data_IF_444464918379
#
_entry.id   IF_444464918379
#
_cell.length_a   1.000
_cell.length_b   1.000
_cell.length_c   1.000
_cell.angle_alpha   90.00
_cell.angle_beta   90.00
_cell.angle_gamma   90.00
#
_symmetry.space_group_name_H-M   'P 1'
#
loop_
_entity.id
_entity.type
_entity.pdbx_description
1 polymer ?
#
# COMPACT_ATOMS: atom_id res chain seq x y z
N UNK A 1 4.47 62.79 -5.09
CA UNK A 1 5.09 61.71 -4.33
C UNK A 1 4.04 60.83 -4.87
N UNK A 2 4.57 59.95 -5.01
CA UNK A 2 3.52 58.31 -5.61
C UNK A 2 3.62 57.61 -4.49
N UNK A 3 2.89 56.99 -3.95
CA UNK A 3 2.46 55.46 -3.05
C UNK A 3 2.97 54.83 -3.90
N UNK A 4 3.40 54.04 -3.52
CA UNK A 4 3.68 52.41 -3.57
C UNK A 4 3.05 51.63 -2.95
N UNK A 5 2.46 50.86 -2.94
CA UNK A 5 1.68 49.61 -2.14
C UNK A 5 1.77 48.25 -3.31
N UNK A 6 2.86 47.63 -2.07
CA UNK A 6 3.28 46.64 -2.51
C UNK A 6 2.31 45.56 -1.76
N UNK A 7 1.53 44.80 -2.53
CA UNK A 7 1.16 43.77 -1.81
C UNK A 7 1.74 42.38 -2.17
N UNK A 8 2.07 42.08 -0.84
CA UNK A 8 2.69 40.50 -0.96
C UNK A 8 1.56 39.17 -1.41
N UNK A 9 2.08 38.45 -2.03
CA UNK A 9 1.51 36.91 -2.15
C UNK A 9 2.25 36.33 -1.66
N UNK A 10 0.87 35.70 -0.49
CA UNK A 10 0.26 33.77 -0.55
C UNK A 10 1.89 33.10 0.32
N UNK A 11 1.95 33.21 1.58
CA UNK A 11 2.57 32.01 2.47
C UNK A 11 1.64 31.51 3.54
N UNK A 12 0.37 31.43 2.82
CA UNK A 12 -0.32 30.78 3.90
C UNK A 12 -0.76 28.90 3.99
N UNK A 13 -0.54 28.08 2.40
CA UNK A 13 -0.64 27.14 1.89
C UNK A 13 0.02 26.16 2.19
N UNK A 14 1.49 26.60 2.26
CA UNK A 14 2.52 25.69 2.54
C UNK A 14 2.71 24.84 4.20
N UNK A 15 2.46 25.97 5.14
CA UNK A 15 2.50 25.63 6.44
C UNK A 15 1.51 24.98 6.78
N UNK A 16 0.23 24.99 6.33
CA UNK A 16 -0.88 24.03 6.76
C UNK A 16 -0.62 22.69 6.11
N UNK A 17 -0.20 22.58 5.27
CA UNK A 17 -0.39 21.19 4.38
C UNK A 17 0.88 20.60 5.10
N UNK A 18 2.00 20.98 5.80
CA UNK A 18 3.13 20.52 6.29
C UNK A 18 2.03 19.71 7.71
N UNK A 19 1.63 20.74 8.71
CA UNK A 19 0.79 20.37 9.72
C UNK A 19 -0.05 19.26 9.68
N UNK A 20 -0.92 19.75 8.74
CA UNK A 20 -1.80 18.32 8.43
C UNK A 20 -1.14 17.35 7.99
N UNK A 21 -0.37 16.91 7.01
CA UNK A 21 0.56 15.78 6.93
C UNK A 21 1.39 14.99 8.33
N UNK A 22 1.70 16.21 8.80
CA UNK A 22 2.21 15.45 10.37
C UNK A 22 0.75 14.83 11.43
N UNK A 23 -0.27 15.47 10.93
CA UNK A 23 -1.44 15.38 11.80
C UNK A 23 -1.77 13.85 11.27
N UNK A 24 -1.50 13.46 10.37
CA UNK A 24 -2.58 12.49 9.80
C UNK A 24 -1.31 11.40 9.88
N UNK A 25 0.17 11.44 9.96
CA UNK A 25 0.99 10.60 10.39
C UNK A 25 1.01 9.95 11.88
N UNK A 26 1.02 11.28 12.86
CA UNK A 26 0.88 11.05 14.32
C UNK A 26 -0.70 10.10 14.24
N UNK A 27 -1.53 10.48 13.92
CA UNK A 27 -2.81 9.71 13.74
C UNK A 27 -2.60 8.11 13.73
N UNK A 28 -2.11 8.14 12.49
CA UNK A 28 -2.18 6.66 12.04
C UNK A 28 -1.22 5.79 13.26
N UNK A 29 -0.04 6.52 13.36
CA UNK A 29 1.11 5.38 14.53
C UNK A 29 0.24 5.59 16.00
N UNK A 30 -0.56 6.45 16.29
CA UNK A 30 -1.11 6.61 17.57
C UNK A 30 -2.54 5.26 17.62
N UNK A 31 -3.53 5.44 16.57
CA UNK A 31 -4.19 4.34 16.19
C UNK A 31 -3.27 2.60 16.05
N UNK A 32 -2.32 2.90 15.38
CA UNK A 32 -1.95 1.16 14.91
C UNK A 32 -0.89 0.78 16.86
N UNK A 33 -1.08 1.53 17.71
CA UNK A 33 -0.29 1.01 19.10
C UNK A 33 -1.23 0.60 19.75
N UNK A 34 -2.54 1.41 19.66
CA UNK A 34 -3.89 1.34 20.74
C UNK A 34 -4.15 -0.20 20.23
N UNK A 35 -4.20 -0.55 18.72
CA UNK A 35 -4.84 -1.82 18.25
C UNK A 35 -3.76 -2.88 18.30
N UNK A 36 -1.97 -2.62 18.36
CA UNK A 36 -1.36 -3.85 18.73
C UNK A 36 -1.53 -3.83 20.27
N UNK A 37 -1.38 -3.02 21.65
CA UNK A 37 -1.32 -3.18 22.43
C UNK A 37 -2.63 -3.72 23.08
N UNK A 38 -3.57 -3.76 22.06
CA UNK A 38 -5.21 -4.83 22.42
C UNK A 38 -4.69 -5.75 21.91
N UNK A 39 -3.76 -6.42 21.10
CA UNK A 39 -4.02 -7.42 21.01
C UNK A 39 -2.50 -8.50 21.20
N UNK A 40 -2.11 -7.78 22.48
CA UNK A 40 -0.38 -8.50 22.97
C UNK A 40 -1.02 -9.80 24.27
N UNK A 41 -1.85 -10.14 24.06
CA UNK A 41 -2.26 -11.34 24.96
C UNK A 41 -1.71 -12.57 24.64
N UNK A 42 -1.11 -12.62 23.68
CA UNK A 42 -1.05 -14.24 22.99
C UNK A 42 0.38 -14.16 22.10
N UNK A 43 1.46 -13.78 22.22
CA UNK A 43 2.54 -13.89 21.05
C UNK A 43 3.99 -14.09 22.31
N UNK A 44 4.23 -15.12 21.93
CA UNK A 44 5.27 -15.81 22.32
C UNK A 44 6.32 -15.84 21.31
N UNK A 45 7.43 -14.83 21.39
CA UNK A 45 8.58 -14.64 20.35
C UNK A 45 9.94 -14.92 20.69
N UNK A 46 10.70 -15.24 19.79
CA UNK A 46 11.73 -15.32 19.85
C UNK A 46 13.03 -14.24 20.16
N UNK A 47 14.03 -14.53 20.49
CA UNK A 47 15.00 -12.54 21.35
C UNK A 47 14.29 -11.65 20.12
N UNK A 48 13.76 -10.88 20.73
CA UNK A 48 12.86 -9.47 19.68
C UNK A 48 13.81 -7.99 19.07
N UNK A 49 14.71 -8.01 18.73
CA UNK A 49 14.68 -6.61 17.93
C UNK A 49 14.17 -5.70 18.03
N UNK A 50 14.08 -5.38 19.61
CA UNK A 50 12.97 -4.12 19.86
C UNK A 50 13.82 -2.85 19.67
N UNK A 51 14.42 -2.35 18.60
CA UNK A 51 15.36 -1.32 17.56
C UNK A 51 15.07 -1.95 16.48
N UNK A 52 14.56 -2.52 15.38
CA UNK A 52 14.63 -2.52 13.87
C UNK A 52 13.53 -3.12 13.66
N UNK A 53 12.98 -2.24 12.36
CA UNK A 53 11.39 -2.81 11.82
C UNK A 53 11.53 -2.43 10.19
N UNK A 54 10.19 -3.38 9.76
CA UNK A 54 10.87 -3.12 8.43
C UNK A 54 9.06 -2.49 8.19
N UNK A 55 9.39 -1.31 7.28
CA UNK A 55 8.09 -0.94 6.44
C UNK A 55 7.75 -1.33 5.22
N UNK A 56 6.42 -1.53 4.60
CA UNK A 56 6.12 -2.09 3.69
C UNK A 56 5.04 -1.10 3.17
N UNK A 57 5.26 -0.99 1.96
CA UNK A 57 3.58 0.05 1.10
C UNK A 57 3.00 -1.47 0.40
N UNK A 58 1.79 -1.07 0.29
CA UNK A 58 1.04 -1.91 0.19
C UNK A 58 0.72 -2.20 -1.42
N UNK A 59 0.30 -1.11 -1.92
CA UNK A 59 0.09 -0.86 -3.61
C UNK A 59 1.23 -1.49 -4.34
N UNK A 60 0.87 -2.15 -5.33
CA UNK A 60 2.09 -2.81 -6.31
C UNK A 60 3.40 -3.18 -5.44
N UNK A 61 3.72 -2.71 -4.18
CA UNK A 61 4.93 -3.20 -3.50
C UNK A 61 4.44 -5.00 -2.88
N UNK A 62 3.92 -4.42 -2.15
CA UNK A 62 2.58 -5.95 -1.42
C UNK A 62 1.59 -7.14 -2.13
N UNK A 63 0.68 -5.87 -2.12
CA UNK A 63 -0.25 -5.87 -3.23
C UNK A 63 -0.20 -5.85 -4.77
N UNK A 64 -0.95 -6.44 -5.53
CA UNK A 64 -0.79 -6.76 -6.73
C UNK A 64 -2.29 -5.94 -7.57
N UNK A 65 -1.68 -4.54 -7.92
CA UNK A 65 -2.20 -3.32 -8.19
C UNK A 65 -2.43 -2.85 -6.82
N UNK A 66 -4.22 -1.98 -6.56
CA UNK A 66 -4.68 -1.21 -5.99
C UNK A 66 -5.51 -1.57 -4.88
N UNK A 67 -4.66 -2.03 -3.65
CA UNK A 67 -5.87 -2.47 -2.64
C UNK A 67 -7.03 -1.79 -2.47
N UNK A 68 -7.27 -0.40 -2.41
CA UNK A 68 -8.22 -0.09 -2.66
C UNK A 68 -8.86 -0.23 -3.86
N UNK A 69 -8.83 -0.46 -5.26
CA UNK A 69 -9.65 -0.82 -5.87
C UNK A 69 -10.38 -2.18 -5.91
N UNK A 70 -9.51 -3.01 -5.02
CA UNK A 70 -9.82 -4.69 -4.84
C UNK A 70 -10.80 -4.40 -4.28
N UNK A 71 -10.77 -3.72 -2.94
CA UNK A 71 -11.76 -3.50 -1.99
C UNK A 71 -13.07 -2.71 -2.40
N UNK A 72 -12.58 -1.49 -3.20
CA UNK A 72 -13.95 -0.89 -3.89
C UNK A 72 -14.84 -2.27 -4.85
N UNK A 73 -13.74 -3.10 -5.32
CA UNK A 73 -14.51 -4.17 -6.44
C UNK A 73 -15.61 -5.00 -5.25
N UNK A 74 -15.10 -5.46 -4.32
CA UNK A 74 -15.92 -6.22 -3.25
C UNK A 74 -16.71 -5.91 -2.85
N UNK A 75 -16.92 -4.23 -2.43
CA UNK A 75 -18.27 -3.26 -1.67
C UNK A 75 -19.00 -3.33 -3.30
N UNK A 76 -18.79 -3.24 -4.15
CA UNK A 76 -19.83 -3.31 -5.83
C UNK A 76 -20.39 -4.59 -5.68
N UNK A 77 -19.68 -5.73 -5.79
CA UNK A 77 -20.15 -7.15 -5.45
C UNK A 77 -20.96 -7.29 -4.21
N UNK A 78 -21.17 -6.58 -3.26
CA UNK A 78 -22.24 -6.58 -2.18
C UNK A 78 -23.41 -5.34 -2.53
N UNK A 79 -23.22 -4.97 -3.00
CA UNK A 79 -24.65 -3.82 -3.81
C UNK A 79 -24.33 -2.33 -2.96
N UNK A 80 -23.16 -2.37 -2.26
CA UNK A 80 -22.70 -1.03 -1.62
C UNK A 80 -22.75 0.26 -2.74
N UNK A 81 -22.26 0.08 -3.73
CA UNK A 81 -22.34 0.85 -4.96
C UNK A 81 -23.61 0.88 -5.91
N UNK A 82 -24.26 2.37 -5.85
CA UNK A 82 -24.89 1.72 -6.78
C UNK A 82 -24.08 1.86 -8.23
N UNK A 83 -25.65 1.19 -9.65
CA UNK A 83 -24.69 1.50 -10.73
C UNK A 83 -23.81 2.94 -11.30
N UNK A 84 -24.66 3.89 -11.26
CA UNK A 84 -24.18 5.32 -11.18
C UNK A 84 -22.90 5.98 -10.55
N UNK A 85 -22.30 5.10 -9.13
CA UNK A 85 -21.31 5.40 -8.83
C UNK A 85 -20.42 4.57 -9.18
N UNK A 86 -20.53 3.33 -9.68
CA UNK A 86 -19.38 2.13 -10.37
C UNK A 86 -18.95 2.92 -11.69
N UNK A 87 -20.14 3.79 -12.28
CA UNK A 87 -19.87 4.16 -13.45
C UNK A 87 -18.74 5.40 -13.79
N UNK A 88 -19.48 6.25 -12.48
CA UNK A 88 -18.63 7.50 -11.73
C UNK A 88 -17.24 7.03 -11.51
N UNK A 89 -17.01 6.03 -10.77
CA UNK A 89 -15.46 6.13 -10.29
C UNK A 89 -14.72 5.35 -11.59
N UNK A 90 -15.72 4.44 -12.52
CA UNK A 90 -14.61 4.32 -14.01
C UNK A 90 -14.25 5.29 -14.78
N UNK A 91 -15.47 6.65 -14.68
CA UNK A 91 -14.80 7.23 -15.69
C UNK A 91 -13.88 8.50 -15.04
N UNK A 92 -13.41 8.66 -13.62
CA UNK A 92 -12.79 9.56 -12.86
C UNK A 92 -11.46 8.59 -12.99
N UNK A 93 -11.18 7.22 -12.81
CA UNK A 93 -10.22 6.44 -13.14
C UNK A 93 -9.61 6.25 -14.67
N UNK A 94 -10.56 6.39 -15.72
CA UNK A 94 -9.87 6.63 -17.23
C UNK A 94 -9.43 7.92 -17.04
N UNK A 95 -10.56 9.06 -16.68
CA UNK A 95 -9.81 10.27 -17.00
C UNK A 95 -7.92 10.71 -16.06
N UNK A 96 -8.27 9.85 -15.06
CA UNK A 96 -6.95 9.84 -14.10
C UNK A 96 -5.90 9.03 -15.27
N UNK A 97 -6.19 8.03 -15.67
CA UNK A 97 -4.92 7.56 -16.54
C UNK A 97 -5.11 8.40 -18.25
N UNK A 98 -6.51 9.55 -18.71
CA UNK A 98 -5.62 10.34 -19.66
C UNK A 98 -5.50 11.35 -19.70
N UNK A 99 -5.52 11.70 -18.64
CA UNK A 99 -5.08 13.30 -18.60
C UNK A 99 -3.85 14.03 -17.37
N UNK A 100 -3.63 12.81 -16.42
CA UNK A 100 -2.71 12.79 -16.06
C UNK A 100 -2.08 14.24 -14.77
N UNK A 101 -3.44 14.82 -14.95
CA UNK A 101 -2.86 16.06 -14.39
C UNK A 101 -4.21 16.24 -13.68
N UNK A 102 -3.89 16.11 -11.79
CA UNK A 102 -5.51 16.42 -10.71
C UNK A 102 -5.12 17.97 -10.64
N UNK A 103 -6.05 18.56 -10.70
CA UNK A 103 -6.30 20.10 -10.34
C UNK A 103 -6.76 19.90 -8.47
N UNK A 104 -5.99 20.28 -7.29
CA UNK A 104 -6.77 20.27 -6.32
C UNK A 104 -7.97 20.19 -5.66
N UNK A 105 -8.89 20.46 -6.51
CA UNK A 105 -10.26 20.61 -6.48
C UNK A 105 -10.77 19.06 -6.61
N UNK A 106 -10.31 19.15 -8.07
CA UNK A 106 -10.36 17.04 -8.08
C UNK A 106 -9.99 16.54 -7.36
N UNK A 107 -9.13 16.25 -6.80
CA UNK A 107 -8.93 15.37 -5.57
C UNK A 107 -9.35 15.96 -4.21
N UNK A 108 -10.01 16.43 -3.63
CA UNK A 108 -10.57 17.06 -2.77
C UNK A 108 -12.20 16.53 -2.91
N UNK A 109 -12.32 16.63 -3.84
CA UNK A 109 -14.08 16.25 -4.43
C UNK A 109 -14.19 14.66 -4.93
N UNK A 110 -12.59 13.90 -5.40
CA UNK A 110 -12.73 12.84 -4.74
C UNK A 110 -12.63 12.32 -3.66
N UNK A 111 -11.82 12.54 -2.72
CA UNK A 111 -11.53 11.93 -1.64
C UNK A 111 -13.18 12.31 -0.65
N UNK A 112 -13.76 13.73 -0.56
CA UNK A 112 -15.16 13.63 0.15
C UNK A 112 -16.36 12.47 -0.82
N UNK A 113 -15.99 12.22 -1.85
CA UNK A 113 -16.93 11.19 -2.32
C UNK A 113 -16.87 9.43 -2.17
N UNK A 114 -15.59 9.27 -1.56
CA UNK A 114 -14.83 8.10 -1.03
C UNK A 114 -15.15 8.17 0.35
N UNK A 115 -15.27 9.01 1.04
CA UNK A 115 -15.41 8.96 2.72
C UNK A 115 -17.28 9.26 2.86
N UNK A 116 -18.04 10.03 1.86
CA UNK A 116 -19.22 9.58 1.96
C UNK A 116 -19.91 8.43 2.35
N UNK A 117 -19.14 7.44 1.33
CA UNK A 117 -19.38 5.88 1.41
C UNK A 117 -19.68 5.20 2.98
N UNK A 118 -18.28 5.42 3.57
CA UNK A 118 -18.34 4.93 4.90
C UNK A 118 -18.76 5.85 6.13
N UNK A 119 -19.38 7.14 5.84
CA UNK A 119 -20.39 8.35 6.84
C UNK A 119 -21.02 7.16 7.37
N UNK A 120 -21.34 7.10 8.73
CA UNK A 120 -22.73 7.00 9.51
C UNK A 120 -22.68 5.66 9.82
N UNK A 121 -21.34 4.90 8.88
CA UNK A 121 -21.24 3.53 9.17
C UNK A 121 -20.39 2.94 10.61
N UNK A 122 -20.93 1.71 11.40
CA UNK A 122 -20.23 1.68 12.03
C UNK A 122 -18.40 0.74 11.94
N UNK A 123 -17.41 1.20 12.67
CA UNK A 123 -15.86 0.80 12.09
C UNK A 123 -15.76 -0.48 12.11
N UNK A 124 -16.53 -1.25 12.85
CA UNK A 124 -16.83 -2.75 12.81
C UNK A 124 -17.29 -3.38 12.25
N UNK A 125 -18.41 -2.47 11.34
CA UNK A 125 -18.55 -3.32 9.95
C UNK A 125 -17.25 -3.17 9.07
N UNK A 126 -16.80 -2.08 8.67
CA UNK A 126 -15.92 -1.73 7.84
C UNK A 126 -14.84 -2.82 8.10
N UNK A 127 -14.15 -3.25 9.35
CA UNK A 127 -13.43 -4.26 9.80
C UNK A 127 -14.12 -5.78 8.95
N UNK A 128 -14.95 -6.04 9.33
CA UNK A 128 -15.54 -6.93 8.70
C UNK A 128 -15.77 -7.25 7.26
N UNK A 129 -16.22 -6.16 6.76
CA UNK A 129 -16.40 -6.08 5.06
C UNK A 129 -14.33 -6.64 4.53
N UNK A 130 -13.60 -5.53 5.20
CA UNK A 130 -12.76 -5.70 5.50
C UNK A 130 -11.57 -7.20 4.94
N UNK A 131 -12.52 -8.43 5.66
CA UNK A 131 -12.12 -9.30 6.22
C UNK A 131 -12.59 -10.48 4.93
N UNK A 132 -13.97 -9.49 4.70
CA UNK A 132 -14.18 -11.07 3.69
C UNK A 132 -13.53 -10.33 2.18
N UNK A 133 -13.29 -9.49 2.09
CA UNK A 133 -13.14 -8.65 0.90
C UNK A 133 -11.11 -9.52 0.74
N UNK A 134 -10.83 -9.27 2.11
CA UNK A 134 -9.00 -9.60 1.81
C UNK A 134 -9.61 -11.35 1.55
N UNK A 135 -10.13 -12.36 2.19
CA UNK A 135 -10.02 -13.88 1.84
C UNK A 135 -10.62 -14.17 0.43
N UNK A 136 -11.69 -13.39 0.06
CA UNK A 136 -12.60 -12.97 -1.58
C UNK A 136 -11.22 -12.79 -2.75
N UNK A 137 -10.70 -11.94 -2.05
CA UNK A 137 -10.05 -10.58 -3.41
C UNK A 137 -8.61 -10.68 -3.21
N UNK A 138 -7.93 -9.78 -1.54
CA UNK A 138 -7.06 -9.36 -1.62
C UNK A 138 -5.59 -10.33 -1.52
N UNK A 139 -6.05 -11.72 -0.92
CA UNK A 139 -4.91 -13.07 -0.24
C UNK A 139 -4.29 -13.55 -1.58
N UNK A 140 -5.23 -13.76 -2.44
CA UNK A 140 -4.54 -14.21 -4.29
C UNK A 140 -3.71 -13.18 -5.02
N UNK A 141 -3.99 -11.52 -4.80
CA UNK A 141 -2.92 -10.64 -4.89
C UNK A 141 -1.72 -10.04 -4.01
N UNK A 142 -0.91 -10.89 -3.39
CA UNK A 142 -0.19 -10.93 -2.59
C UNK A 142 0.76 -11.41 -3.58
N UNK A 143 2.36 -10.38 -3.69
CA UNK A 143 3.45 -10.83 -4.45
C UNK A 143 4.03 -11.85 -3.09
N UNK A 144 4.30 -13.61 -3.83
CA UNK A 144 4.91 -13.97 -2.80
C UNK A 144 6.07 -13.63 -2.34
N UNK A 145 7.20 -12.89 -3.41
CA UNK A 145 7.89 -12.15 -3.28
C UNK A 145 8.80 -11.66 -2.20
N UNK A 146 7.21 -10.51 -1.81
CA UNK A 146 7.14 -9.62 -0.91
C UNK A 146 6.87 -10.54 0.59
N UNK A 147 6.26 -11.36 0.23
CA UNK A 147 5.40 -11.79 1.38
C UNK A 147 6.89 -12.79 2.02
N UNK A 148 7.68 -13.10 1.41
CA UNK A 148 8.94 -13.92 1.97
C UNK A 148 9.70 -12.81 2.33
N UNK A 149 10.06 -11.43 1.47
CA UNK A 149 10.01 -10.63 2.71
C UNK A 149 10.10 -9.96 3.73
N UNK A 150 8.56 -10.17 4.64
CA UNK A 150 7.99 -9.56 5.33
C UNK A 150 8.39 -10.95 6.56
N UNK A 151 8.26 -12.59 6.03
CA UNK A 151 8.52 -13.26 6.88
C UNK A 151 10.25 -13.32 7.77
N UNK A 152 11.17 -12.99 6.35
CA UNK A 152 12.31 -12.87 6.71
C UNK A 152 12.66 -12.02 7.91
N UNK A 153 12.19 -10.33 8.25
CA UNK A 153 12.00 -9.62 9.13
C UNK A 153 11.61 -9.91 10.21
N UNK A 154 10.09 -10.80 10.63
CA UNK A 154 9.65 -11.29 11.37
C UNK A 154 10.59 -12.66 11.73
N UNK A 155 11.36 -13.32 11.19
CA UNK A 155 12.09 -14.40 11.56
C UNK A 155 13.22 -14.04 12.34
N UNK A 156 14.36 -13.12 11.60
CA UNK A 156 14.90 -11.98 12.45
C UNK A 156 14.38 -11.18 13.75
N UNK A 157 13.23 -11.57 14.25
CA UNK A 157 12.64 -10.72 15.51
C UNK A 157 12.54 -9.45 15.16
N UNK A 158 12.10 -8.70 14.43
CA UNK A 158 11.80 -7.36 13.77
C UNK A 158 10.33 -6.75 13.41
N UNK A 159 10.26 -5.89 14.47
CA UNK A 159 8.98 -5.61 13.70
C UNK A 159 8.63 -5.39 12.56
N UNK A 160 7.24 -6.00 11.62
CA UNK A 160 6.49 -5.64 10.47
C UNK A 160 5.62 -4.97 10.08
N UNK A 161 5.68 -3.93 9.39
CA UNK A 161 4.67 -2.69 9.47
C UNK A 161 4.06 -2.67 8.09
N UNK A 162 3.18 -2.64 7.62
CA UNK A 162 2.45 -1.58 6.49
C UNK A 162 2.35 -0.47 6.65
N UNK A 163 2.10 0.29 5.56
CA UNK A 163 2.32 1.80 5.22
C UNK A 163 1.93 2.35 4.21
N UNK A 164 0.45 2.79 4.17
CA UNK A 164 -0.50 3.22 2.88
C UNK A 164 -1.50 4.30 2.80
N UNK A 165 -1.61 4.30 1.82
CA UNK A 165 -2.52 5.61 1.64
C UNK A 165 -4.26 5.09 2.16
N UNK A 166 -4.39 3.74 1.56
CA UNK A 166 -5.40 3.07 1.63
C UNK A 166 -5.69 3.27 3.33
N UNK A 167 -7.61 2.95 3.82
CA UNK A 167 -7.88 3.22 5.15
C UNK A 167 -7.14 2.46 6.05
N UNK A 168 -7.33 2.52 7.12
CA UNK A 168 -6.63 2.11 8.06
C UNK A 168 -6.99 0.50 8.49
N UNK A 169 -7.97 0.61 8.70
CA UNK A 169 -8.83 -0.23 8.78
C UNK A 169 -8.54 -1.93 8.02
N UNK A 170 -8.35 -1.49 6.32
CA UNK A 170 -8.17 -2.58 5.55
C UNK A 170 -6.85 -2.91 5.76
N UNK A 171 -5.73 -1.97 6.17
CA UNK A 171 -4.43 -1.84 5.99
C UNK A 171 -4.16 -2.73 7.61
N UNK A 172 -5.14 -2.62 8.49
CA UNK A 172 -4.72 -3.92 9.79
C UNK A 172 -5.47 -5.10 9.54
N UNK A 173 -6.46 -4.88 8.87
CA UNK A 173 -7.09 -6.27 8.11
C UNK A 173 -5.71 -7.24 7.52
N UNK A 174 -5.62 -6.42 6.67
CA UNK A 174 -3.85 -7.50 5.83
C UNK A 174 -3.04 -7.70 6.76
N UNK A 175 -2.69 -6.35 7.72
CA UNK A 175 -1.50 -6.85 8.79
C UNK A 175 -1.54 -8.55 9.69
N UNK A 176 -2.98 -7.85 10.28
CA UNK A 176 -3.69 -9.42 11.27
C UNK A 176 -3.43 -10.68 10.27
N UNK A 177 -4.18 -10.68 9.16
CA UNK A 177 -4.40 -11.81 8.23
C UNK A 177 -2.79 -12.95 8.08
N UNK A 178 -2.16 -11.73 7.61
CA UNK A 178 -0.49 -11.90 7.39
C UNK A 178 0.46 -12.49 8.48
N UNK A 179 0.12 -11.71 10.25
CA UNK A 179 0.67 -12.16 10.95
C UNK A 179 2.10 -11.45 11.00
N UNK A 180 1.49 -9.83 10.56
CA UNK A 180 2.86 -8.78 11.05
C UNK A 180 2.64 -8.39 12.21
N UNK A 181 3.43 -6.62 12.84
CA UNK A 181 3.24 -6.28 13.71
C UNK A 181 1.91 -5.78 14.00
N UNK A 182 1.57 -4.31 12.76
CA UNK A 182 0.53 -3.85 12.65
C UNK A 182 0.59 -3.06 11.26
N UNK A 183 -0.03 -1.92 11.03
CA UNK A 183 -0.62 -1.04 10.07
C UNK A 183 -0.71 -0.04 10.05
N UNK A 184 -0.07 1.16 9.25
CA UNK A 184 -0.06 2.38 9.20
C UNK A 184 -0.76 2.98 8.15
N UNK A 185 -2.14 3.54 7.97
CA UNK A 185 -3.07 3.66 6.80
C UNK A 185 -3.34 4.97 7.26
N UNK A 186 -4.34 5.54 5.79
CA UNK A 186 -5.00 7.06 5.91
C UNK A 186 -6.41 6.46 7.06
N UNK A 187 -6.00 7.78 8.10
CA UNK A 187 -7.39 7.53 9.76
C UNK A 187 -8.63 8.46 9.12
N UNK A 188 -9.71 7.90 8.98
CA UNK A 188 -11.17 8.04 9.08
C UNK A 188 -11.68 8.54 10.60
N UNK A 189 -12.21 9.88 10.37
CA UNK A 189 -12.27 10.16 11.63
C UNK A 189 -13.45 9.39 12.28
N UNK A 190 -13.73 8.89 13.51
CA UNK A 190 -15.26 8.12 14.23
C UNK A 190 -15.28 8.50 15.58
N UNK A 191 -16.53 8.71 15.88
CA UNK A 191 -17.03 8.97 17.13
C UNK A 191 -18.40 8.05 17.62
N UNK A 192 -17.55 7.43 18.56
CA UNK A 192 -18.76 6.51 19.47
C UNK A 192 -18.73 5.71 18.69
N UNK A 193 -17.41 4.98 17.84
CA UNK A 193 -17.52 3.46 16.70
C UNK A 193 -18.10 4.05 15.39
N UNK A 194 -18.51 5.01 15.45
CA UNK A 194 -19.44 5.22 13.69
C UNK A 194 -18.65 6.89 13.16
N UNK A 195 -18.53 6.00 11.75
CA UNK A 195 -17.27 7.35 10.93
C UNK A 195 -18.40 8.15 10.56
N UNK A 196 -17.42 9.75 10.59
CA UNK A 196 -17.97 11.11 10.61
C UNK A 196 -18.24 11.67 8.79
N UNK A 197 -17.50 10.37 8.21
CA UNK A 197 -16.95 11.01 6.49
C UNK A 197 -16.01 11.98 7.14
N UNK A 198 -14.96 12.32 7.66
CA UNK A 198 -13.96 13.09 7.55
C UNK A 198 -12.61 12.67 8.20
N UNK A 199 -11.52 13.21 7.40
CA UNK A 199 -9.93 12.34 7.87
C UNK A 199 -9.63 13.35 9.23
N UNK A 200 -9.03 12.35 9.72
CA UNK A 200 -7.79 12.98 10.85
C UNK A 200 -6.98 13.48 10.31
N UNK A 201 -6.86 14.73 9.78
CA UNK A 201 -5.66 15.41 8.90
C UNK A 201 -5.84 14.87 7.23
N UNK A 202 -4.91 14.51 6.82
CA UNK A 202 -4.84 13.75 5.25
C UNK A 202 -4.93 12.48 4.91
N UNK A 203 -4.64 12.38 3.96
CA UNK A 203 -4.61 11.23 3.05
C UNK A 203 -2.82 10.69 4.04
N UNK A 204 -2.72 9.31 4.40
CA UNK A 204 -0.99 9.06 4.49
C UNK A 204 -0.15 8.97 3.32
N UNK A 205 -0.29 9.76 2.49
CA UNK A 205 0.97 9.87 1.23
C UNK A 205 1.66 10.54 1.27
N UNK A 206 2.83 9.91 0.35
CA UNK A 206 4.07 10.90 -0.02
C UNK A 206 4.86 10.65 1.51
N UNK A 207 5.23 12.19 1.84
CA UNK A 207 6.10 12.88 3.13
C UNK A 207 4.52 12.35 4.05
N UNK A 208 3.78 12.14 4.07
CA UNK A 208 2.89 11.91 5.49
C UNK A 208 2.82 10.67 5.64
N UNK A 209 3.75 9.15 5.17
CA UNK A 209 3.94 8.40 4.79
C UNK A 209 5.62 8.69 6.05
N UNK A 210 6.24 9.36 5.26
CA UNK A 210 7.44 9.76 6.23
C UNK A 210 7.43 10.23 7.68
N UNK A 211 6.62 11.16 7.92
CA UNK A 211 5.79 11.59 9.17
C UNK A 211 5.41 10.66 10.03
N UNK A 212 4.26 9.54 9.52
CA UNK A 212 3.86 8.11 10.78
C UNK A 212 5.34 7.68 10.50
N UNK A 213 6.27 7.35 9.67
CA UNK A 213 7.34 6.33 10.43
C UNK A 213 8.12 6.96 11.22
N UNK A 214 8.43 8.26 11.22
CA UNK A 214 9.22 8.72 12.31
C UNK A 214 8.20 8.59 13.76
N UNK A 215 6.81 8.80 13.47
CA UNK A 215 6.32 9.39 14.86
C UNK A 215 6.05 7.76 15.56
N UNK A 216 6.14 6.42 14.77
CA UNK A 216 6.19 5.41 15.11
C UNK A 216 7.15 4.71 15.75
N UNK A 217 8.56 5.37 15.37
CA UNK A 217 10.19 5.22 15.83
C UNK A 217 10.41 5.78 17.01
N UNK A 218 9.40 7.21 16.92
CA UNK A 218 9.77 7.52 18.72
C UNK A 218 8.84 6.76 19.83
N UNK A 219 7.97 6.52 19.40
CA UNK A 219 6.89 5.82 20.31
C UNK A 219 7.57 4.17 20.81
N UNK A 220 8.11 3.46 19.71
CA UNK A 220 8.31 1.95 19.88
C UNK A 220 10.06 2.13 19.86
N UNK A 221 10.38 3.11 20.24
CA UNK A 221 12.20 3.41 20.41
C UNK A 221 13.18 2.47 19.63
N UNK A 222 12.50 2.56 17.57
CA UNK A 222 13.10 2.22 17.23
C UNK A 222 14.28 2.88 16.45
N UNK A 223 15.19 2.75 16.28
CA UNK A 223 16.51 2.95 15.53
C UNK A 223 16.57 2.55 13.95
N UNK A 224 15.41 4.24 13.08
CA UNK A 224 15.55 3.82 12.14
C UNK A 224 16.80 3.70 11.07
N UNK A 225 18.06 3.80 11.59
CA UNK A 225 19.10 3.29 10.77
C UNK A 225 19.31 1.55 10.58
N UNK A 226 18.42 0.96 11.54
CA UNK A 226 18.46 -0.03 11.54
C UNK A 226 17.22 -1.03 10.75
N UNK A 227 16.68 0.17 10.49
CA UNK A 227 15.12 -0.36 9.58
C UNK A 227 15.60 -0.60 8.08
N UNK A 228 14.25 -1.06 7.41
CA UNK A 228 14.02 -1.06 6.37
C UNK A 228 12.95 -0.98 5.76
N UNK A 229 13.26 -0.19 4.67
CA UNK A 229 11.81 0.40 3.85
C UNK A 229 11.83 -0.06 2.43
N UNK A 230 10.35 -0.74 1.88
CA UNK A 230 10.20 -1.31 0.72
C UNK A 230 9.19 -0.45 -0.11
N UNK A 231 8.94 0.12 -1.22
CA UNK A 231 8.33 0.84 -2.01
C UNK A 231 8.41 0.50 -3.49
N UNK A 232 7.42 0.33 -3.98
CA UNK A 232 7.15 1.09 -5.51
C UNK A 232 7.42 2.32 -6.23
N UNK A 233 6.43 2.93 -5.57
CA UNK A 233 6.47 4.13 -6.11
C UNK A 233 7.78 5.45 -5.67
N UNK A 234 7.89 6.19 -6.52
CA UNK A 234 8.70 7.84 -6.60
C UNK A 234 8.28 8.81 -5.18
N UNK A 235 6.75 8.58 -5.19
CA UNK A 235 6.33 9.12 -3.96
C UNK A 235 7.00 8.71 -2.63
N UNK A 236 7.17 7.54 -2.46
CA UNK A 236 7.93 7.10 -0.94
C UNK A 236 9.11 7.78 -0.80
N UNK A 237 9.92 8.03 -1.94
CA UNK A 237 10.88 8.64 -1.33
C UNK A 237 11.34 9.33 -0.41
N UNK A 238 10.94 10.13 0.69
CA UNK A 238 11.20 10.39 1.47
C UNK A 238 10.90 9.41 2.60
N UNK A 239 10.04 9.03 2.40
CA UNK A 239 10.14 7.34 3.37
C UNK A 239 11.29 6.44 4.00
N UNK A 240 11.72 6.22 2.11
CA UNK A 240 12.60 5.33 1.44
C UNK A 240 13.59 5.98 2.18
N UNK A 241 13.63 7.64 2.40
CA UNK A 241 14.86 8.58 2.75
C UNK A 241 15.58 8.34 4.43
N UNK A 242 14.54 7.61 4.89
CA UNK A 242 14.70 8.09 6.42
C UNK A 242 15.55 6.50 7.05
N UNK A 243 15.27 5.52 6.38
CA UNK A 243 15.91 4.59 6.84
C UNK A 243 17.25 3.97 6.53
N UNK A 244 17.97 3.41 7.56
CA UNK A 244 19.17 2.56 6.98
C UNK A 244 19.08 1.78 5.59
N UNK A 245 18.03 1.28 5.13
CA UNK A 245 18.08 0.40 4.22
C UNK A 245 16.69 0.65 3.31
N UNK A 246 16.98 1.40 2.22
CA UNK A 246 16.11 1.07 1.45
C UNK A 246 15.91 0.02 0.11
N UNK A 247 14.51 -0.42 -0.02
CA UNK A 247 14.70 -1.76 -1.32
C UNK A 247 13.19 -0.97 -2.03
N UNK A 248 13.63 -0.61 -3.72
CA UNK A 248 12.48 -0.67 -4.67
C UNK A 248 12.35 -1.74 -5.72
N UNK A 249 10.63 -1.85 -5.06
CA UNK A 249 9.61 -3.10 -5.05
C UNK A 249 9.29 -2.68 -6.08
N UNK A 250 9.38 -4.20 -7.63
CA UNK A 250 8.46 -3.48 -8.49
C UNK A 250 8.36 -2.16 -9.07
N UNK A 251 9.62 -0.93 -8.93
CA UNK A 251 9.06 0.11 -8.98
C UNK A 251 8.89 1.25 -10.64
N UNK A 252 8.02 2.08 -10.17
CA UNK A 252 8.13 2.32 -11.06
C UNK A 252 9.60 3.41 -11.68
N UNK A 253 9.19 3.66 -13.31
CA UNK A 253 10.56 4.26 -13.88
C UNK A 253 11.62 5.53 -12.93
N UNK A 254 10.65 6.57 -12.45
CA UNK A 254 11.58 7.78 -11.62
C UNK A 254 12.04 6.78 -10.20
N UNK A 255 11.22 6.38 -9.81
CA UNK A 255 11.72 5.57 -8.56
C UNK A 255 12.78 4.16 -8.78
N UNK A 256 13.02 3.45 -9.72
CA UNK A 256 13.83 2.70 -10.87
C UNK A 256 15.13 3.53 -10.94
N UNK A 257 14.98 4.92 -11.34
CA UNK A 257 16.06 5.67 -12.05
C UNK A 257 16.70 6.29 -10.41
N UNK A 258 16.20 6.50 -9.71
CA UNK A 258 16.99 7.28 -8.42
C UNK A 258 17.66 6.09 -7.87
N UNK A 259 16.81 4.85 -7.67
CA UNK A 259 17.07 3.64 -7.09
C UNK A 259 18.72 3.15 -6.98
N UNK A 260 18.80 3.06 -8.63
CA UNK A 260 20.22 3.25 -9.83
C UNK A 260 21.30 3.65 -8.88
N UNK A 261 20.82 4.85 -8.99
CA UNK A 261 21.34 6.24 -8.79
C UNK A 261 21.86 6.25 -7.45
N UNK A 262 21.37 6.22 -6.31
CA UNK A 262 21.55 5.77 -4.94
C UNK A 262 22.07 4.50 -4.84
N UNK A 263 22.61 3.82 -5.09
CA UNK A 263 22.73 1.93 -4.92
C UNK A 263 21.66 1.25 -4.54
N UNK A 264 20.27 1.66 -4.15
CA UNK A 264 19.44 0.88 -3.40
C UNK A 264 19.00 -0.15 -4.24
N UNK A 265 18.97 -0.96 -3.31
CA UNK A 265 18.24 -2.65 -4.08
C UNK A 265 17.24 -2.39 -4.68
N UNK A 266 16.93 -3.01 -6.17
CA UNK A 266 15.66 -3.10 -6.77
C UNK A 266 15.53 -4.81 -6.98
N UNK A 267 14.03 -5.51 -6.77
CA UNK A 267 13.45 -6.29 -6.69
C UNK A 267 12.04 -6.20 -7.53
N UNK A 268 12.66 -7.07 -8.88
CA UNK A 268 10.89 -7.09 -9.63
C UNK A 268 10.43 -8.21 -9.50
N UNK A 269 9.09 -8.27 -9.44
CA UNK A 269 8.52 -9.89 -9.25
C UNK A 269 7.53 -9.75 -10.15
N UNK A 270 7.55 -8.75 -11.24
CA UNK A 270 6.78 -8.82 -12.44
C UNK A 270 7.33 -9.55 -13.25
N UNK A 271 8.55 -9.63 -13.26
CA UNK A 271 9.29 -9.85 -14.50
C UNK A 271 9.25 -11.77 -14.41
N UNK A 272 9.40 -12.23 -13.31
CA UNK A 272 9.59 -13.59 -13.35
C UNK A 272 8.04 -14.17 -13.34
N UNK A 273 6.93 -13.46 -13.09
CA UNK A 273 5.88 -13.92 -13.75
C UNK A 273 5.53 -13.94 -14.75
N UNK A 274 6.40 -12.90 -15.80
CA UNK A 274 5.62 -12.88 -17.07
C UNK A 274 6.25 -14.18 -17.36
N UNK A 275 7.68 -14.43 -17.53
CA UNK A 275 8.36 -15.44 -17.53
C UNK A 275 8.17 -16.97 -17.34
N UNK A 276 7.16 -17.00 -16.19
CA UNK A 276 6.17 -17.99 -15.59
C UNK A 276 5.13 -18.22 -16.95
N UNK A 277 4.04 -16.75 -17.31
CA UNK A 277 3.02 -17.12 -18.08
C UNK A 277 3.71 -17.47 -19.15
N UNK A 278 4.59 -17.00 -20.00
CA UNK A 278 4.97 -17.01 -21.47
C UNK A 278 5.69 -18.45 -21.32
N UNK A 279 6.78 -18.61 -20.65
CA UNK A 279 7.70 -19.56 -21.01
C UNK A 279 6.91 -21.09 -20.85
N UNK A 280 6.22 -21.03 -19.53
CA UNK A 280 5.77 -22.71 -19.47
C UNK A 280 4.44 -23.09 -20.13
N UNK A 281 3.72 -22.30 -20.74
CA UNK A 281 2.68 -22.44 -21.88
C UNK A 281 3.39 -23.07 -23.45
N UNK A 282 4.63 -22.26 -23.82
CA UNK A 282 5.30 -22.10 -24.99
C UNK A 282 6.57 -23.57 -24.84
N UNK A 283 7.02 -24.00 -23.76
CA UNK A 283 7.77 -25.16 -23.75
C UNK A 283 7.00 -26.54 -23.30
N UNK A 284 5.54 -26.49 -23.11
CA UNK A 284 4.75 -27.62 -23.06
C UNK A 284 4.09 -27.58 -24.55
N UNK A 285 3.73 -26.86 -25.31
CA UNK A 285 3.75 -26.81 -26.46
C UNK A 285 4.50 -27.55 -27.43
N UNK A 286 5.55 -27.10 -27.52
CA UNK A 286 7.16 -27.33 -28.22
C UNK A 286 7.17 -28.65 -27.70
N UNK A 287 7.43 -28.91 -26.62
CA UNK A 287 7.36 -30.27 -26.03
C UNK A 287 6.46 -31.31 -27.04
N UNK A 288 5.02 -31.13 -26.42
CA UNK A 288 4.05 -31.83 -27.25
C UNK A 288 4.46 -32.60 -28.85
N UNK A 289 4.83 -31.19 -29.52
CA UNK A 289 4.89 -31.26 -30.92
C UNK A 289 6.14 -31.99 -31.43
N UNK A 290 7.17 -31.95 -30.77
CA UNK A 290 8.58 -32.88 -30.49
C UNK A 290 8.11 -34.19 -30.03
N UNK A 291 7.66 -34.65 -28.82
CA UNK A 291 6.76 -35.87 -28.84
C UNK A 291 5.98 -36.16 -30.18
N UNK A 292 4.79 -35.81 -30.38
CA UNK A 292 4.14 -36.24 -31.56
C UNK A 292 5.18 -36.71 -32.71
N UNK A 293 6.15 -35.75 -33.30
CA UNK A 293 7.16 -36.05 -34.49
C UNK A 293 7.81 -37.41 -34.03
N UNK A 294 8.42 -36.86 -33.18
CA UNK A 294 9.03 -38.36 -32.47
C UNK A 294 8.41 -39.67 -32.59
N UNK A 295 7.16 -39.37 -32.12
CA UNK A 295 6.21 -40.98 -32.21
C UNK A 295 5.83 -41.50 -33.95
N UNK A 296 5.57 -40.35 -34.71
CA UNK A 296 5.53 -39.98 -36.05
C UNK A 296 6.25 -40.90 -36.79
N UNK A 297 8.07 -40.33 -36.21
CA UNK A 297 9.47 -41.02 -37.02
C UNK A 297 9.33 -42.78 -36.68
N UNK A 298 9.08 -43.44 -35.19
CA UNK A 298 9.01 -44.25 -35.17
C UNK A 298 8.20 -45.11 -35.49
N UNK A 299 6.73 -44.98 -35.75
CA UNK A 299 6.11 -45.78 -35.88
C UNK A 299 6.44 -46.01 -37.92
N UNK A 300 7.20 -44.96 -38.50
CA UNK A 300 7.81 -45.55 -39.94
C UNK A 300 9.12 -46.41 -39.74
N UNK A 301 9.51 -46.21 -38.51
CA UNK A 301 10.90 -47.27 -39.06
C UNK A 301 10.63 -48.65 -38.81
N UNK A 302 9.22 -48.90 -37.91
CA UNK A 302 8.44 -50.22 -37.56
C UNK A 302 7.54 -50.98 -39.13
N UNK A 303 7.91 -50.51 -39.78
CA UNK A 303 7.13 -50.97 -40.94
C UNK A 303 8.44 -51.45 -42.12
#
# INVERSE_FOLDING_TARGET
MASYHLGLPGSGDHTSRVDLESLAGSASAERALDDMRADDDNRRQPPVDLTAAAFFDVDNTLVQGSSAVHFGRGLAARDYFTYRDVLGFIYAQAKFQLLGKENSNDVAAGRRKALAFIEGRSVEQLITLGEEIYDEIIADKIWAGTRELTQMHLDAGQQVWLITATPYELAATIARRLGLTGALGTVAESVDGIFTGRLVGEILHGSGKAHAVRSLAIREGLNLKRCTAYSDSYNDVPMLSLVGTAVAINPDARLRSLARERGWEIRDFRTARKAARIGVPSALALGAAGGALAALASRRQSR
#
